data_IF_614687592577
#
_entry.id   IF_614687592577
#
_cell.length_a   1.000
_cell.length_b   1.000
_cell.length_c   1.000
_cell.angle_alpha   90.00
_cell.angle_beta   90.00
_cell.angle_gamma   90.00
#
_symmetry.space_group_name_H-M   'P 1'
#
loop_
_entity.id
_entity.type
_entity.pdbx_description
1 polymer ?
#
# COMPACT_ATOMS: atom_id res chain seq x y z
N UNK A 1 2.49 10.62 0.03
CA UNK A 1 3.13 10.75 1.05
C UNK A 1 3.96 12.14 0.28
N UNK A 2 4.73 12.46 1.79
CA UNK A 2 5.61 13.87 0.65
C UNK A 2 6.79 12.84 -0.10
N UNK A 3 7.09 13.68 -1.06
CA UNK A 3 8.41 13.10 -1.94
C UNK A 3 9.33 13.50 -1.22
N UNK A 4 10.11 14.59 -0.45
CA UNK A 4 11.29 14.95 -0.02
C UNK A 4 10.77 14.00 1.11
N UNK A 5 11.67 12.88 1.22
CA UNK A 5 11.42 11.27 2.26
C UNK A 5 12.60 11.90 3.03
N UNK A 6 14.04 12.75 2.86
CA UNK A 6 14.64 13.63 3.77
C UNK A 6 14.34 14.34 4.88
N UNK A 7 13.08 14.82 4.79
CA UNK A 7 12.35 15.82 5.41
C UNK A 7 11.17 15.09 6.72
N UNK A 8 10.73 13.48 6.26
CA UNK A 8 10.02 12.82 6.86
C UNK A 8 10.40 12.59 8.93
N UNK A 9 9.72 12.97 9.38
CA UNK A 9 9.80 12.75 10.87
C UNK A 9 11.54 13.61 11.53
N UNK A 10 11.60 14.94 10.85
CA UNK A 10 12.94 15.48 10.87
C UNK A 10 12.77 16.36 12.29
N UNK A 11 13.59 16.47 13.15
CA UNK A 11 13.28 17.71 14.43
C UNK A 11 13.17 18.64 13.83
N UNK A 12 12.39 19.38 14.15
CA UNK A 12 12.15 21.32 13.96
C UNK A 12 11.44 21.61 12.36
N UNK A 13 10.93 20.69 11.85
CA UNK A 13 10.97 20.75 10.17
C UNK A 13 9.00 20.20 10.16
N UNK A 14 8.92 21.46 9.31
CA UNK A 14 6.86 20.87 9.47
C UNK A 14 7.11 20.91 8.09
N UNK A 15 6.56 19.85 7.41
CA UNK A 15 6.47 19.57 5.60
C UNK A 15 5.18 20.45 5.60
N UNK A 16 4.80 21.37 4.65
CA UNK A 16 4.07 22.06 4.18
C UNK A 16 2.89 21.58 3.19
N UNK A 17 1.66 21.86 3.54
CA UNK A 17 0.61 21.55 2.89
C UNK A 17 0.29 21.23 1.55
N UNK A 18 1.10 22.34 0.66
CA UNK A 18 1.21 22.30 -0.52
C UNK A 18 2.90 21.52 -1.21
N UNK A 19 3.19 21.11 -0.37
CA UNK A 19 4.39 20.14 -0.47
C UNK A 19 4.03 19.03 -1.83
N UNK A 20 5.11 18.99 -2.40
CA UNK A 20 5.34 17.67 -3.67
C UNK A 20 4.75 15.95 -3.11
N UNK A 21 4.26 15.69 -3.43
CA UNK A 21 3.49 14.58 -3.22
C UNK A 21 4.04 13.05 -4.12
N UNK A 22 4.12 11.82 -3.72
CA UNK A 22 4.34 10.94 -4.38
C UNK A 22 3.07 10.01 -3.89
N UNK A 23 3.10 8.76 -4.95
CA UNK A 23 1.90 7.56 -3.97
C UNK A 23 2.42 6.51 -3.86
N UNK A 24 2.02 5.79 -2.67
CA UNK A 24 2.73 4.43 -2.23
C UNK A 24 1.23 3.77 -2.04
N UNK A 25 1.72 2.40 -2.54
CA UNK A 25 1.25 1.33 -2.05
C UNK A 25 0.95 0.63 -0.91
N UNK A 26 0.18 0.82 0.23
CA UNK A 26 0.21 -0.07 1.27
C UNK A 26 -0.70 -1.23 1.34
N UNK A 27 -1.27 -1.63 -0.08
CA UNK A 27 -1.26 -3.23 -0.17
C UNK A 27 -1.50 -3.34 -1.35
N UNK A 28 -1.28 -4.81 -2.06
CA UNK A 28 -1.23 -5.23 -3.26
C UNK A 28 -1.65 -6.43 -3.31
N UNK A 29 -2.52 -6.47 -3.83
CA UNK A 29 -2.82 -8.17 -3.81
C UNK A 29 -3.91 -8.48 -5.48
N UNK A 30 -3.31 -9.48 -6.08
CA UNK A 30 -3.27 -9.78 -6.99
C UNK A 30 -4.40 -10.79 -7.03
N UNK A 31 -5.43 -11.48 -8.68
CA UNK A 31 -5.16 -12.75 -8.34
C UNK A 31 -6.67 -13.38 -7.71
N UNK A 32 -7.52 -12.28 -7.07
CA UNK A 32 -8.72 -12.81 -5.82
C UNK A 32 -9.85 -13.50 -6.51
N UNK A 33 -10.52 -14.75 -6.13
CA UNK A 33 -10.88 -15.50 -6.76
C UNK A 33 -12.33 -14.81 -7.48
N UNK A 34 -12.49 -14.90 -8.30
CA UNK A 34 -13.96 -14.25 -9.05
C UNK A 34 -15.13 -14.59 -8.83
N UNK A 35 -15.64 -14.98 -7.56
CA UNK A 35 -16.69 -15.34 -7.14
C UNK A 35 -16.61 -14.79 -5.45
N UNK A 36 -15.41 -14.56 -5.40
CA UNK A 36 -15.18 -13.02 -4.19
C UNK A 36 -15.64 -12.18 -4.40
N UNK A 37 -16.38 -11.79 -3.21
CA UNK A 37 -17.07 -10.30 -3.03
C UNK A 37 -17.02 -9.46 -2.33
N UNK A 38 -16.36 -10.07 -1.31
CA UNK A 38 -15.76 -9.58 0.17
C UNK A 38 -14.35 -9.62 1.10
N UNK A 39 -13.32 -8.74 1.03
CA UNK A 39 -12.51 -9.56 2.07
C UNK A 39 -12.90 -9.08 3.24
N UNK A 40 -12.91 -10.06 4.52
CA UNK A 40 -13.01 -9.61 6.04
C UNK A 40 -12.03 -8.66 6.75
N UNK A 41 -12.82 -7.88 7.54
CA UNK A 41 -11.44 -6.80 8.06
C UNK A 41 -10.66 -7.97 8.62
N UNK A 42 -9.50 -7.36 8.45
CA UNK A 42 -8.27 -7.80 8.74
C UNK A 42 -7.64 -9.59 8.07
N UNK A 43 -8.46 -9.71 7.25
CA UNK A 43 -8.32 -10.87 6.57
C UNK A 43 -7.03 -11.34 5.57
N UNK A 44 -6.45 -10.13 5.71
CA UNK A 44 -5.60 -10.09 4.38
C UNK A 44 -3.60 -9.41 5.24
N UNK A 45 -4.35 -9.07 6.18
CA UNK A 45 -3.27 -8.18 7.61
C UNK A 45 -4.15 -7.79 9.05
N UNK A 46 -4.04 -8.55 9.72
CA UNK A 46 -4.76 -8.01 11.42
C UNK A 46 -3.68 -6.87 11.92
N UNK A 47 -2.18 -6.30 11.69
CA UNK A 47 -1.71 -5.38 11.87
C UNK A 47 -0.26 -5.13 11.06
N UNK A 48 0.79 -4.30 11.73
CA UNK A 48 1.86 -4.56 11.19
C UNK A 48 2.47 -5.92 11.64
N UNK A 49 3.73 -6.11 10.79
CA UNK A 49 4.77 -7.16 11.47
C UNK A 49 6.18 -6.81 11.53
N UNK A 50 6.83 -7.10 12.64
CA UNK A 50 7.76 -6.93 12.52
C UNK A 50 8.78 -7.67 11.49
N UNK A 51 9.58 -7.82 10.60
CA UNK A 51 10.22 -8.36 9.45
C UNK A 51 8.96 -8.99 8.14
N UNK A 52 7.93 -7.81 7.99
CA UNK A 52 6.88 -7.98 7.42
C UNK A 52 6.05 -8.76 7.53
N UNK A 53 5.44 -9.36 6.44
CA UNK A 53 4.57 -10.57 6.16
C UNK A 53 4.95 -11.37 4.63
N UNK A 54 4.82 -12.66 4.16
CA UNK A 54 5.00 -13.39 3.20
C UNK A 54 4.26 -12.15 2.33
N UNK A 55 5.24 -11.95 1.31
CA UNK A 55 4.42 -12.44 -0.40
C UNK A 55 4.14 -13.67 -1.15
N UNK A 56 3.20 -13.49 -2.60
CA UNK A 56 2.83 -14.80 -3.12
C UNK A 56 1.71 -15.47 -2.40
N UNK A 57 1.07 -16.54 -2.95
CA UNK A 57 -0.25 -17.06 -2.16
C UNK A 57 -0.90 -17.05 -1.31
N UNK A 58 -2.10 -16.73 -1.25
CA UNK A 58 -2.91 -16.64 0.01
C UNK A 58 -4.40 -17.59 -0.05
N UNK A 59 -5.31 -17.70 0.46
CA UNK A 59 -6.72 -18.30 0.14
C UNK A 59 -7.20 -17.26 -0.66
N UNK A 60 -6.85 -16.32 -0.39
CA UNK A 60 -7.82 -15.09 -0.86
C UNK A 60 -7.31 -14.19 -2.12
N UNK A 61 -5.65 -14.27 -2.85
CA UNK A 61 -5.19 -13.87 -4.02
C UNK A 61 -3.44 -14.19 -3.60
N UNK A 62 -3.15 -13.65 -4.45
CA UNK A 62 -1.44 -13.23 -4.59
C UNK A 62 -0.78 -11.84 -3.63
N UNK A 63 -0.13 -11.95 -2.69
CA UNK A 63 0.34 -10.39 -2.20
C UNK A 63 1.56 -10.44 -3.28
N UNK A 64 1.77 -9.17 -3.46
CA UNK A 64 2.34 -8.38 -4.31
C UNK A 64 3.47 -7.68 -2.61
N UNK A 65 4.62 -7.01 -2.75
CA UNK A 65 5.25 -5.99 -2.24
C UNK A 65 4.53 -5.04 -1.72
N UNK A 66 4.34 -4.05 -0.67
CA UNK A 66 3.97 -3.27 -0.43
C UNK A 66 5.00 -2.63 -0.13
N UNK A 67 4.67 -0.64 0.52
CA UNK A 67 5.72 0.27 0.22
C UNK A 67 6.85 0.01 1.55
N UNK A 68 6.23 -0.34 2.58
CA UNK A 68 7.28 -0.97 3.37
C UNK A 68 8.49 -2.05 3.32
N UNK A 69 8.52 -2.69 2.68
CA UNK A 69 9.60 -3.35 1.88
C UNK A 69 10.49 -2.11 1.18
N UNK A 70 10.16 -0.83 0.99
CA UNK A 70 11.76 0.30 0.19
C UNK A 70 11.96 0.76 1.11
N UNK A 71 10.88 0.75 2.20
CA UNK A 71 11.99 1.93 3.81
C UNK A 71 12.24 1.12 4.76
N UNK A 72 11.86 -0.11 4.92
CA UNK A 72 12.50 -0.73 6.19
C UNK A 72 13.39 -1.30 6.35
N UNK A 73 14.04 -1.70 4.99
CA UNK A 73 15.22 -2.50 4.99
C UNK A 73 16.51 -2.23 5.77
N UNK A 74 16.81 -0.77 5.59
CA UNK A 74 18.00 -0.27 6.43
C UNK A 74 18.04 0.10 8.55
N UNK A 75 16.30 -0.83 8.71
CA UNK A 75 16.49 -0.82 10.04
C UNK A 75 16.71 -2.19 10.46
N UNK A 76 17.83 -3.05 10.86
CA UNK A 76 18.08 -4.53 10.81
C UNK A 76 17.46 -5.39 11.24
N UNK A 77 16.48 -4.73 12.59
CA UNK A 77 15.06 -5.40 13.39
C UNK A 77 13.71 -5.74 12.28
N UNK A 78 14.20 -4.61 11.03
CA UNK A 78 12.86 -4.67 10.42
C UNK A 78 12.70 -5.11 8.92
N UNK A 79 14.20 -5.68 8.89
CA UNK A 79 14.31 -6.59 7.40
C UNK A 79 13.53 -7.89 7.19
N UNK A 80 13.13 -7.90 6.19
CA UNK A 80 12.21 -8.80 5.30
C UNK A 80 11.09 -8.54 4.15
N UNK A 81 9.91 -9.37 4.07
CA UNK A 81 9.59 -8.94 3.21
C UNK A 81 8.10 -9.17 3.49
N UNK A 82 7.43 -7.34 2.82
CA UNK A 82 6.35 -6.71 3.43
C UNK A 82 5.08 -7.37 2.60
N UNK A 83 4.39 -8.31 2.09
CA UNK A 83 3.08 -8.25 1.84
C UNK A 83 1.97 -8.32 2.18
N UNK A 84 0.92 -8.14 1.64
CA UNK A 84 -0.66 -7.77 2.49
C UNK A 84 -0.58 -6.32 2.85
N UNK A 85 -1.43 -6.20 3.43
CA UNK A 85 -1.77 -4.60 4.20
C UNK A 85 -1.02 -4.24 5.14
N UNK A 86 -0.21 -3.23 5.09
CA UNK A 86 -0.06 -2.09 6.18
C UNK A 86 -0.32 -0.74 6.12
N UNK A 87 -1.05 -0.36 7.33
CA UNK A 87 -1.42 0.51 7.69
C UNK A 87 -1.10 1.83 7.98
N UNK A 88 -2.01 2.77 7.51
CA UNK A 88 -1.29 4.07 8.17
C UNK A 88 -0.59 4.55 8.43
N UNK A 89 0.53 5.06 7.93
CA UNK A 89 1.93 5.78 9.14
C UNK A 89 2.18 7.22 8.39
N UNK A 90 1.38 7.99 8.41
CA UNK A 90 1.36 9.60 7.60
C UNK A 90 2.54 10.61 8.66
N UNK A 91 3.73 10.99 8.24
CA UNK A 91 4.52 11.46 8.96
C UNK A 91 4.21 12.69 10.11
N UNK A 92 4.22 12.55 11.35
CA UNK A 92 3.81 13.32 12.46
C UNK A 92 4.19 14.63 11.92
N UNK A 93 5.31 15.08 11.17
CA UNK A 93 5.29 16.42 10.87
C UNK A 93 4.56 17.15 9.89
N UNK A 94 3.56 16.56 8.92
CA UNK A 94 3.40 16.65 7.87
C UNK A 94 1.55 17.36 7.84
N UNK A 95 1.65 18.94 7.22
CA UNK A 95 0.38 19.39 7.74
C UNK A 95 -0.97 18.99 6.64
N UNK A 96 -0.63 17.96 5.57
CA UNK A 96 -1.41 17.27 4.65
C UNK A 96 -2.35 16.06 5.68
N UNK A 97 -3.71 15.96 5.85
CA UNK A 97 -4.19 14.77 5.85
C UNK A 97 -3.48 13.73 4.49
N UNK A 98 -3.08 12.56 5.35
CA UNK A 98 -2.71 11.64 3.70
C UNK A 98 -4.10 11.21 3.37
N UNK A 99 -4.69 10.63 2.01
CA UNK A 99 -5.62 10.17 1.54
C UNK A 99 -5.44 8.94 1.47
N UNK A 100 -6.01 7.98 1.20
CA UNK A 100 -5.98 6.57 1.59
C UNK A 100 -7.18 5.80 0.28
N UNK A 101 -6.52 5.50 -1.02
CA UNK A 101 -7.54 5.09 -1.59
C UNK A 101 -7.25 3.71 -2.05
N UNK A 102 -8.87 2.79 -1.54
CA UNK A 102 -8.54 1.40 -1.96
C UNK A 102 -9.05 1.32 -3.27
N UNK A 103 -8.29 0.37 -4.10
CA UNK A 103 -8.76 0.70 -5.61
C UNK A 103 -9.10 -1.07 -5.62
N UNK A 104 -10.69 -1.35 -7.17
CA UNK A 104 -10.68 -2.51 -6.75
C UNK A 104 -11.13 -2.84 -8.28
N UNK A 105 -10.61 -4.17 -9.37
CA UNK A 105 -10.69 -4.25 -10.44
C UNK A 105 -10.74 -4.95 -11.04
N UNK A 106 -11.74 -5.17 -11.57
CA UNK A 106 -12.55 -6.50 -12.46
C UNK A 106 -11.78 -6.52 -14.18
N UNK A 107 -11.54 -7.99 -14.40
CA UNK A 107 -10.38 -8.57 -15.44
C UNK A 107 -11.06 -9.38 -16.25
N UNK A 108 -10.76 -9.43 -17.23
CA UNK A 108 -11.15 -10.38 -18.32
C UNK A 108 -10.41 -11.83 -18.51
N UNK A 109 -9.51 -11.74 -17.62
CA UNK A 109 -8.51 -12.51 -17.33
C UNK A 109 -8.71 -13.29 -15.69
N UNK A 110 -8.16 -14.21 -15.82
CA UNK A 110 -8.24 -15.72 -14.49
C UNK A 110 -7.04 -15.46 -13.69
N UNK A 111 -5.85 -14.72 -14.56
CA UNK A 111 -4.76 -14.74 -13.40
C UNK A 111 -3.63 -13.73 -14.05
N UNK A 112 -3.03 -12.98 -13.34
CA UNK A 112 -2.20 -11.57 -13.92
C UNK A 112 -0.85 -12.57 -14.62
N UNK A 113 0.25 -11.91 -15.61
CA UNK A 113 1.34 -12.72 -15.33
C UNK A 113 2.15 -11.58 -14.50
N UNK A 114 2.42 -12.18 -13.43
CA UNK A 114 3.58 -11.40 -12.33
C UNK A 114 4.91 -11.97 -11.92
N UNK A 115 5.75 -10.73 -12.01
CA UNK A 115 6.84 -11.81 -11.04
C UNK A 115 6.95 -11.75 -10.00
N UNK A 116 7.92 -12.78 -8.80
CA UNK A 116 7.69 -13.19 -8.03
C UNK A 116 8.08 -11.26 -6.81
N UNK A 117 7.04 -11.43 -6.51
CA UNK A 117 7.59 -10.02 -5.01
C UNK A 117 6.90 -8.78 -5.71
N UNK A 118 6.47 -9.01 -6.98
CA UNK A 118 5.87 -8.08 -7.98
C UNK A 118 5.53 -6.33 -6.94
N UNK A 119 5.39 -5.27 -7.53
CA UNK A 119 4.69 -4.50 -7.09
C UNK A 119 3.67 -4.06 -7.95
N UNK A 120 2.73 -2.52 -7.11
CA UNK A 120 1.59 -2.09 -7.67
C UNK A 120 2.16 -1.59 -8.98
N UNK A 121 3.14 -1.16 -9.12
CA UNK A 121 3.27 -0.52 -10.64
C UNK A 121 2.73 -1.80 -11.62
N UNK A 122 3.77 -2.84 -11.68
CA UNK A 122 3.92 -4.24 -12.21
C UNK A 122 2.74 -4.82 -12.22
N UNK A 123 1.80 -4.91 -11.34
CA UNK A 123 0.89 -4.88 -11.33
C UNK A 123 -0.56 -4.29 -12.11
N UNK A 124 -0.30 -2.96 -11.98
CA UNK A 124 -1.22 -2.23 -13.28
C UNK A 124 -0.63 -2.03 -14.42
N UNK A 125 0.52 -2.25 -14.65
CA UNK A 125 1.22 -3.00 -16.43
C UNK A 125 0.70 -3.97 -16.60
N UNK A 126 0.40 -5.46 -15.56
CA UNK A 126 -0.03 -6.40 -15.96
C UNK A 126 -1.68 -6.36 -16.20
N UNK A 127 -2.02 -5.57 -15.80
CA UNK A 127 -3.81 -4.77 -16.44
C UNK A 127 -3.91 -4.58 -16.96
N UNK A 128 -2.86 -3.76 -17.84
CA UNK A 128 -3.79 -2.84 -19.20
C UNK A 128 -3.87 -4.07 -20.24
N UNK A 129 -5.39 -3.36 -20.60
CA UNK A 129 -5.65 -3.68 -21.82
C UNK A 129 -7.19 -4.89 -20.95
N UNK A 130 -6.97 -5.18 -19.68
CA UNK A 130 -7.81 -6.49 -18.91
C UNK A 130 -8.60 -5.65 -17.86
N UNK A 131 -9.10 -4.22 -17.76
CA UNK A 131 -9.95 -4.53 -17.26
C UNK A 131 -11.12 -3.53 -17.42
N UNK A 132 -12.34 -4.36 -17.06
CA UNK A 132 -13.99 -4.31 -17.21
C UNK A 132 -14.50 -3.41 -16.64
N UNK A 133 -14.14 -3.44 -15.05
CA UNK A 133 -14.43 -2.64 -14.77
C UNK A 133 -13.72 -2.23 -13.47
N UNK A 134 -13.84 -0.90 -12.56
CA UNK A 134 -13.47 -0.33 -11.52
C UNK A 134 -14.32 0.20 -10.28
N UNK A 135 -14.13 -0.17 -9.32
CA UNK A 135 -14.11 0.72 -7.90
C UNK A 135 -13.47 1.01 -6.84
N UNK A 136 -14.03 2.20 -6.17
CA UNK A 136 -12.60 2.87 -5.85
C UNK A 136 -13.64 3.49 -3.94
N UNK A 137 -12.83 3.27 -2.46
CA UNK A 137 -13.05 3.68 -1.46
C UNK A 137 -12.42 4.92 -1.05
N UNK A 138 -12.24 5.85 -0.51
CA UNK A 138 -10.96 6.70 0.23
C UNK A 138 -11.59 7.42 1.72
N UNK A 139 -10.63 6.73 2.56
CA UNK A 139 -10.56 7.82 3.54
C UNK A 139 -9.32 8.33 3.53
N UNK A 140 -9.39 9.48 4.96
CA UNK A 140 -7.96 10.36 5.26
C UNK A 140 -7.71 10.50 6.79
N UNK A 141 -6.28 9.86 7.43
CA UNK A 141 -5.69 9.95 8.10
C UNK A 141 -4.35 11.17 8.20
N UNK A 142 -4.31 11.38 9.50
CA UNK A 142 -3.57 12.46 9.98
C UNK A 142 -2.66 12.06 11.20
N UNK A 143 -1.13 12.31 11.67
CA UNK A 143 -0.60 12.20 12.71
C UNK A 143 -0.04 13.39 12.76
N UNK A 144 -0.62 14.65 12.50
CA UNK A 144 -0.10 16.06 12.59
C UNK A 144 -1.48 16.55 13.70
N UNK A 145 -0.44 17.18 15.03
CA UNK A 145 -1.73 17.55 15.87
C UNK A 145 -2.09 19.06 15.43
N UNK A 146 -1.56 19.81 14.73
CA UNK A 146 -2.88 20.52 13.95
C UNK A 146 -4.08 20.52 12.68
N UNK A 147 -4.28 19.20 13.08
CA UNK A 147 -5.29 18.47 12.41
C UNK A 147 -6.97 18.03 13.29
N UNK A 148 -6.10 18.15 14.65
CA UNK A 148 -7.84 17.94 15.55
C UNK A 148 -7.82 19.41 15.77
#
# INVERSE_FOLDING_TARGET
MPAALDQIEKPGVVIAKDAPRISVDHWVLADIPADRRSLQEGEDSSGFAKGGKPTGPTSHGVRGANVYAGFLPSKPDMAGSYGGYDGPCPPRNDQRPHRYVVEIFALDIERLVLPEGFTGNAMVDAMKGHVLARGAASATYSRWEGTK
#
